data_IF_340932080724
#
_entry.id   IF_340932080724
#
_cell.length_a   1.000
_cell.length_b   1.000
_cell.length_c   1.000
_cell.angle_alpha   90.00
_cell.angle_beta   90.00
_cell.angle_gamma   90.00
#
_symmetry.space_group_name_H-M   'P 1'
#
loop_
_entity.id
_entity.type
_entity.pdbx_description
1 polymer ?
#
# COMPACT_ATOMS: atom_id res chain seq x y z
N UNK A 1 -11.25 12.25 -3.02
CA UNK A 1 -11.45 13.77 -2.68
C UNK A 1 -12.89 13.98 -3.04
N UNK A 2 -13.05 14.26 -4.46
CA UNK A 2 -14.00 14.52 -5.07
C UNK A 2 -15.76 13.66 -4.34
N UNK A 3 -15.95 12.44 -3.98
CA UNK A 3 -16.44 11.54 -3.77
C UNK A 3 -16.78 11.91 -2.05
N UNK A 4 -16.28 12.32 -1.23
CA UNK A 4 -16.60 12.88 -0.22
C UNK A 4 -16.81 14.14 0.11
N UNK A 5 -16.75 14.94 -0.70
CA UNK A 5 -17.44 16.37 -0.60
C UNK A 5 -19.16 16.16 -1.04
N UNK A 6 -18.89 15.48 -2.56
CA UNK A 6 -20.47 15.13 -3.03
C UNK A 6 -21.70 14.35 -2.16
N UNK A 7 -20.67 13.70 -0.91
CA UNK A 7 -21.54 13.14 0.49
C UNK A 7 -21.44 13.75 1.50
N UNK A 8 -21.57 15.04 1.40
CA UNK A 8 -22.02 16.29 2.09
C UNK A 8 -23.57 16.83 1.57
N UNK A 9 -23.99 16.36 0.44
CA UNK A 9 -25.11 17.19 -0.44
C UNK A 9 -25.31 15.49 -0.67
N UNK A 10 -26.38 15.16 0.01
CA UNK A 10 -27.72 13.83 -0.33
C UNK A 10 -28.77 13.90 -1.20
N UNK A 11 -28.91 14.73 -1.98
CA UNK A 11 -29.33 14.71 -3.17
C UNK A 11 -28.08 14.65 -4.43
N UNK A 12 -27.23 15.39 -4.83
CA UNK A 12 -26.02 15.29 -5.35
C UNK A 12 -25.37 13.79 -5.14
N UNK A 13 -25.32 13.28 -4.09
CA UNK A 13 -24.79 11.71 -3.82
C UNK A 13 -25.99 11.08 -4.42
N UNK A 14 -27.37 11.32 -4.46
CA UNK A 14 -28.42 10.32 -4.93
C UNK A 14 -28.11 10.31 -6.36
N UNK A 15 -28.13 11.37 -7.12
CA UNK A 15 -27.86 11.57 -8.23
C UNK A 15 -26.76 10.46 -9.25
N UNK A 16 -26.09 10.86 -8.04
CA UNK A 16 -24.37 10.04 -8.57
C UNK A 16 -24.65 9.01 -8.70
N UNK A 17 -24.87 8.35 -7.19
CA UNK A 17 -25.10 7.05 -6.86
C UNK A 17 -25.92 6.04 -8.09
N UNK A 18 -27.12 6.84 -8.73
CA UNK A 18 -27.73 6.34 -9.67
C UNK A 18 -27.12 6.10 -10.89
N UNK A 19 -26.42 7.29 -11.26
CA UNK A 19 -25.66 7.38 -12.82
C UNK A 19 -24.50 6.41 -12.71
N UNK A 20 -23.88 5.81 -11.46
CA UNK A 20 -22.66 5.01 -11.15
C UNK A 20 -23.44 3.53 -11.55
N UNK A 21 -24.22 3.41 -10.11
CA UNK A 21 -25.28 2.16 -10.33
C UNK A 21 -25.96 1.49 -11.69
N UNK A 22 -26.48 2.45 -12.52
CA UNK A 22 -26.90 2.37 -13.81
C UNK A 22 -25.73 1.70 -14.64
N UNK A 23 -24.81 2.14 -14.77
CA UNK A 23 -23.35 1.28 -15.75
C UNK A 23 -22.92 0.03 -14.94
N UNK A 24 -22.94 0.03 -13.76
CA UNK A 24 -22.40 -1.17 -12.88
C UNK A 24 -23.49 -2.55 -13.41
N UNK A 25 -24.53 -1.72 -13.49
CA UNK A 25 -25.82 -3.36 -12.87
C UNK A 25 -25.75 -3.39 -14.59
N UNK A 26 -25.66 -2.34 -15.78
CA UNK A 26 -25.18 -2.91 -17.05
C UNK A 26 -24.45 -4.06 -17.22
N UNK A 27 -22.91 -3.64 -16.67
CA UNK A 27 -21.88 -4.62 -17.11
C UNK A 27 -22.22 -6.15 -16.16
N UNK A 28 -23.16 -5.88 -15.02
CA UNK A 28 -23.56 -7.18 -13.95
C UNK A 28 -24.71 -7.97 -14.77
N UNK A 29 -24.83 -7.92 -15.27
CA UNK A 29 -26.80 -7.84 -15.86
C UNK A 29 -25.99 -8.59 -17.34
N UNK A 30 -25.54 -8.06 -18.64
CA UNK A 30 -25.36 -8.22 -19.66
C UNK A 30 -24.06 -8.91 -20.15
N UNK A 31 -22.89 -8.41 -19.23
CA UNK A 31 -21.32 -9.19 -19.56
C UNK A 31 -20.97 -10.42 -18.54
N UNK A 32 -21.52 -10.31 -17.34
CA UNK A 32 -21.31 -10.95 -16.22
C UNK A 32 -21.86 -11.80 -15.83
N UNK A 33 -23.42 -11.95 -16.05
CA UNK A 33 -24.58 -13.00 -16.00
C UNK A 33 -25.11 -13.07 -14.65
N UNK A 34 -24.64 -11.73 -13.66
CA UNK A 34 -24.85 -11.70 -12.71
C UNK A 34 -26.27 -10.32 -12.26
N UNK A 35 -27.07 -11.24 -11.45
CA UNK A 35 -28.23 -9.90 -10.98
C UNK A 35 -27.79 -8.77 -10.66
N UNK A 36 -28.60 -7.54 -11.15
CA UNK A 36 -28.05 -6.17 -10.50
C UNK A 36 -28.09 -6.00 -9.24
N UNK A 37 -27.66 -4.93 -8.67
CA UNK A 37 -27.86 -4.31 -6.85
C UNK A 37 -28.73 -3.89 -7.07
N UNK A 38 -29.19 -3.09 -6.25
CA UNK A 38 -30.32 -2.50 -6.01
C UNK A 38 -29.76 -1.02 -5.29
N UNK A 39 -30.52 -0.44 -5.87
CA UNK A 39 -30.05 1.14 -5.81
C UNK A 39 -30.83 1.88 -4.57
N UNK A 40 -31.77 1.36 -4.36
CA UNK A 40 -32.26 1.59 -3.17
C UNK A 40 -31.52 1.29 -1.58
N UNK A 41 -31.32 0.01 -1.72
CA UNK A 41 -30.96 -0.53 -0.73
C UNK A 41 -29.27 0.33 -0.69
N UNK A 42 -28.43 0.41 -1.13
CA UNK A 42 -27.35 1.17 -1.06
C UNK A 42 -27.54 2.61 -1.19
N UNK A 43 -28.15 3.14 -1.29
CA UNK A 43 -28.58 4.41 -0.64
C UNK A 43 -28.85 4.34 0.73
N UNK A 44 -30.39 3.34 1.12
CA UNK A 44 -30.49 4.06 2.56
C UNK A 44 -29.38 3.11 3.58
N UNK A 45 -28.20 1.95 3.23
CA UNK A 45 -26.90 1.70 3.84
C UNK A 45 -26.07 2.86 3.46
N UNK A 46 -26.01 3.49 2.78
CA UNK A 46 -24.55 4.89 2.74
C UNK A 46 -25.24 6.13 3.52
N UNK A 47 -26.58 6.48 3.69
CA UNK A 47 -27.48 7.39 4.24
C UNK A 47 -27.30 6.98 5.81
N UNK A 48 -27.59 5.92 6.01
CA UNK A 48 -27.72 5.71 7.51
C UNK A 48 -26.48 6.21 8.03
N UNK A 49 -25.22 5.73 7.84
CA UNK A 49 -24.14 6.28 8.09
C UNK A 49 -23.64 7.79 7.48
N UNK A 50 -23.89 8.38 6.61
CA UNK A 50 -23.65 9.92 6.10
C UNK A 50 -23.39 10.88 7.08
N UNK A 51 -24.29 10.78 8.07
CA UNK A 51 -24.07 12.24 9.20
C UNK A 51 -22.41 11.57 10.01
N UNK A 52 -22.68 10.56 10.21
CA UNK A 52 -21.00 10.46 10.36
C UNK A 52 -20.03 10.70 9.93
N UNK A 53 -19.90 9.98 8.60
CA UNK A 53 -18.67 10.36 8.05
C UNK A 53 -18.77 12.06 7.30
N UNK A 54 -19.42 12.87 7.10
CA UNK A 54 -19.26 13.91 6.79
C UNK A 54 -18.53 14.59 8.10
N UNK A 55 -19.09 14.09 9.14
CA UNK A 55 -18.68 14.87 10.63
C UNK A 55 -16.96 14.78 10.61
N UNK A 56 -16.76 13.82 9.60
CA UNK A 56 -15.06 13.42 9.57
C UNK A 56 -14.50 14.04 8.53
N UNK A 57 -15.24 14.46 7.64
CA UNK A 57 -14.83 15.95 6.58
C UNK A 57 -13.96 16.74 7.11
N UNK A 58 -12.51 16.83 6.66
CA UNK A 58 -11.67 17.54 7.05
C UNK A 58 -10.72 18.26 5.96
N UNK A 59 -10.33 19.10 5.97
CA UNK A 59 -9.33 19.82 4.70
C UNK A 59 -7.97 19.15 5.49
N UNK A 60 -7.33 17.90 4.89
CA UNK A 60 -6.42 17.50 5.64
C UNK A 60 -4.91 18.20 5.17
N UNK A 61 -4.97 18.58 4.12
CA UNK A 61 -3.93 19.53 4.06
C UNK A 61 -3.63 20.86 4.80
N UNK A 62 -4.30 21.90 5.47
CA UNK A 62 -4.54 22.37 6.40
C UNK A 62 -4.57 22.11 8.04
N UNK A 63 -5.07 20.52 8.08
CA UNK A 63 -4.80 19.90 9.48
C UNK A 63 -3.61 19.65 9.57
N UNK A 64 -2.65 19.19 8.81
CA UNK A 64 -1.26 18.56 8.71
C UNK A 64 0.06 19.97 8.73
N UNK A 65 -0.62 20.81 8.02
CA UNK A 65 0.18 22.76 8.44
C UNK A 65 -0.25 22.88 9.28
N UNK A 66 -1.50 22.58 10.44
CA UNK A 66 -1.54 23.53 11.79
C UNK A 66 -1.02 22.46 12.85
N UNK A 67 -0.95 20.92 12.36
CA UNK A 67 0.12 20.21 13.44
C UNK A 67 1.61 20.46 13.16
N UNK A 68 1.96 20.50 12.01
CA UNK A 68 3.41 20.81 11.82
C UNK A 68 3.73 22.67 12.46
N UNK A 69 2.76 23.16 12.76
CA UNK A 69 3.26 24.71 13.22
C UNK A 69 2.88 24.35 15.01
N UNK A 70 2.44 23.76 15.25
CA UNK A 70 2.23 23.07 17.10
C UNK A 70 3.75 22.67 17.07
N UNK A 71 4.16 21.89 16.10
CA UNK A 71 5.25 21.20 16.81
C UNK A 71 4.94 19.27 16.99
N UNK A 72 3.71 19.29 16.28
CA UNK A 72 3.59 17.69 16.43
C UNK A 72 4.09 16.78 16.22
N UNK A 73 4.34 15.90 16.68
CA UNK A 73 4.74 14.42 15.53
C UNK A 73 4.07 14.19 14.70
N UNK A 74 4.27 13.77 13.42
CA UNK A 74 3.44 13.53 12.37
C UNK A 74 3.98 12.29 12.07
N UNK A 75 3.57 11.01 11.73
CA UNK A 75 3.90 9.68 11.08
C UNK A 75 3.01 9.59 9.95
N UNK A 76 3.90 9.19 8.98
CA UNK A 76 2.99 8.63 7.79
C UNK A 76 3.49 7.40 7.51
N UNK A 77 2.91 6.28 7.61
CA UNK A 77 3.11 4.98 7.56
C UNK A 77 2.49 4.62 5.76
N UNK A 78 3.25 4.34 5.02
CA UNK A 78 2.81 3.69 3.63
C UNK A 78 2.54 2.13 3.76
N UNK A 79 2.00 1.63 2.65
CA UNK A 79 1.81 0.50 2.15
C UNK A 79 2.67 -0.40 1.17
N UNK A 80 2.94 -1.58 0.84
CA UNK A 80 3.38 -2.21 0.25
C UNK A 80 4.90 -2.28 0.25
N UNK A 81 6.07 -1.84 -1.02
CA UNK A 81 7.15 -1.70 -1.10
C UNK A 81 7.59 -1.10 -2.50
N UNK A 82 8.80 -0.23 -2.38
CA UNK A 82 9.48 0.42 -3.19
C UNK A 82 9.57 -0.30 -4.87
N UNK A 83 9.97 -1.79 -4.98
CA UNK A 83 9.28 -2.45 -6.32
C UNK A 83 8.33 -2.99 -6.37
N UNK A 84 7.41 -2.40 -5.83
CA UNK A 84 5.47 -2.31 -6.00
C UNK A 84 5.24 -0.91 -6.66
N UNK A 85 5.97 -0.10 -6.66
CA UNK A 85 5.63 1.60 -7.13
C UNK A 85 5.37 1.38 -8.77
N UNK A 86 4.60 2.39 -8.62
CA UNK A 86 3.49 2.28 -10.13
C UNK A 86 4.28 2.44 -11.49
N UNK A 87 5.31 3.57 -10.75
CA UNK A 87 6.52 4.68 -11.58
C UNK A 87 7.79 3.81 -11.61
N UNK A 88 8.04 3.44 -10.24
CA UNK A 88 9.49 3.26 -10.59
C UNK A 88 9.86 1.75 -9.55
N UNK A 89 8.42 0.76 -9.67
CA UNK A 89 8.75 -0.44 -9.53
C UNK A 89 9.09 -1.64 -10.57
N UNK A 90 9.09 -2.82 -10.34
CA UNK A 90 9.12 -3.86 -11.42
C UNK A 90 8.02 -3.85 -12.64
N UNK A 91 7.45 -2.94 -13.16
CA UNK A 91 6.22 -3.09 -13.85
C UNK A 91 6.45 -4.00 -14.97
N UNK A 92 5.37 -4.73 -15.13
CA UNK A 92 3.93 -4.58 -14.89
C UNK A 92 3.36 -5.32 -13.69
N UNK A 93 4.55 -6.13 -12.78
CA UNK A 93 4.04 -6.54 -11.43
C UNK A 93 4.27 -5.52 -10.26
N UNK A 94 3.55 -4.28 -10.38
CA UNK A 94 3.09 -3.53 -9.22
C UNK A 94 1.74 -3.37 -9.00
N UNK A 95 2.19 -2.26 -7.98
CA UNK A 95 0.85 -1.57 -7.37
C UNK A 95 -0.02 -1.22 -8.19
N UNK A 96 -1.21 -0.17 -8.14
CA UNK A 96 -1.96 0.64 -8.77
C UNK A 96 -1.88 1.98 -7.92
N UNK A 97 -0.70 2.22 -7.43
CA UNK A 97 -0.26 3.13 -6.79
C UNK A 97 1.20 3.97 -6.57
N UNK A 98 1.35 4.86 -5.85
CA UNK A 98 3.18 5.20 -5.12
C UNK A 98 3.08 4.78 -4.50
N UNK A 99 4.29 3.96 -4.07
CA UNK A 99 4.84 3.43 -3.08
C UNK A 99 5.59 4.04 -2.12
N UNK A 100 6.41 5.15 -3.03
CA UNK A 100 7.47 5.60 -2.06
C UNK A 100 7.21 6.99 -1.57
N UNK A 101 8.26 7.38 -0.74
CA UNK A 101 8.03 8.33 -0.15
C UNK A 101 7.67 10.05 -0.01
N UNK A 102 8.24 9.43 -1.87
CA UNK A 102 7.57 10.95 -2.54
C UNK A 102 5.64 10.81 -2.39
N UNK A 103 5.30 9.91 -2.32
CA UNK A 103 3.83 9.38 -1.91
C UNK A 103 3.10 9.92 -0.86
N UNK A 104 3.65 10.36 -0.13
CA UNK A 104 3.40 11.46 0.82
C UNK A 104 3.10 12.49 0.41
N UNK A 105 3.51 13.46 0.14
CA UNK A 105 3.42 14.96 -0.65
C UNK A 105 2.31 14.82 -1.67
N UNK A 106 1.70 13.82 -2.53
CA UNK A 106 1.03 13.99 -3.35
C UNK A 106 -0.37 13.71 -2.54
N UNK A 107 -0.13 12.33 -2.07
CA UNK A 107 -1.43 11.66 -1.00
C UNK A 107 -2.07 12.45 -0.12
N UNK A 108 -1.51 13.11 0.93
CA UNK A 108 -1.66 13.91 1.43
C UNK A 108 -2.00 15.62 2.19
N UNK A 109 -1.06 15.96 0.89
CA UNK A 109 -0.83 17.67 0.50
C UNK A 109 -0.10 18.11 1.50
N UNK A 110 0.91 17.61 2.51
CA UNK A 110 1.73 18.18 2.62
C UNK A 110 3.16 18.32 1.79
N UNK A 111 3.85 19.62 2.18
CA UNK A 111 4.93 20.04 1.52
C UNK A 111 6.04 19.09 1.70
N UNK A 112 6.40 18.67 0.48
CA UNK A 112 7.81 17.67 0.61
C UNK A 112 9.13 18.05 0.89
N UNK A 113 9.01 19.40 1.37
CA UNK A 113 10.32 19.73 2.40
C UNK A 113 9.70 19.73 3.76
N UNK A 114 8.58 19.13 3.91
CA UNK A 114 8.25 19.25 5.57
C UNK A 114 8.02 17.61 5.96
N UNK A 115 8.44 16.72 4.87
CA UNK A 115 9.07 15.43 5.95
C UNK A 115 10.47 15.41 6.04
N UNK A 116 10.72 14.97 7.68
CA UNK A 116 11.48 15.67 8.23
C UNK A 116 12.59 14.15 7.93
N UNK A 117 12.11 13.34 8.33
CA UNK A 117 12.88 11.75 8.43
C UNK A 117 12.37 10.65 7.68
N UNK A 118 12.72 9.88 7.14
CA UNK A 118 11.95 8.81 5.91
C UNK A 118 13.08 7.44 6.67
N UNK A 119 12.22 6.67 7.31
CA UNK A 119 12.87 5.09 8.16
C UNK A 119 12.35 4.09 6.52
N UNK A 120 13.37 3.51 5.97
CA UNK A 120 12.91 2.22 5.37
C UNK A 120 13.18 1.39 6.01
N UNK A 121 11.80 0.24 6.00
CA UNK A 121 11.54 -1.02 6.47
C UNK A 121 11.98 -2.20 5.43
N UNK A 122 13.10 -3.01 6.15
CA UNK A 122 13.44 -3.83 5.21
C UNK A 122 13.64 -5.15 6.36
N UNK A 123 13.74 -6.38 5.50
CA UNK A 123 13.79 -7.82 6.07
C UNK A 123 15.24 -8.17 5.91
N UNK A 124 15.81 -8.49 6.67
CA UNK A 124 17.09 -9.27 6.94
C UNK A 124 17.52 -10.39 5.44
N UNK A 125 16.29 -10.73 5.14
CA UNK A 125 16.26 -11.42 3.62
C UNK A 125 15.01 -10.83 2.88
N UNK A 126 14.81 -10.93 1.34
CA UNK A 126 14.16 -10.93 0.74
C UNK A 126 12.79 -12.00 0.64
N UNK A 127 11.72 -10.87 0.02
CA UNK A 127 10.32 -11.53 -0.01
C UNK A 127 9.64 -11.41 -1.49
N UNK A 128 8.90 -12.11 -2.16
CA UNK A 128 7.90 -11.83 -2.86
C UNK A 128 6.23 -12.06 -3.11
N UNK A 129 5.50 -11.68 -3.09
CA UNK A 129 4.34 -12.42 -3.46
C UNK A 129 3.89 -12.05 -4.86
N UNK A 130 3.63 -12.97 -5.66
CA UNK A 130 3.15 -13.18 -7.19
C UNK A 130 4.64 -13.48 -7.92
N UNK A 131 4.12 -12.83 -9.21
CA UNK A 131 4.53 -13.21 -10.45
C UNK A 131 5.98 -12.16 -10.41
N UNK A 132 7.02 -11.67 -10.70
CA UNK A 132 7.83 -10.51 -11.13
C UNK A 132 9.39 -11.29 -10.73
N UNK A 133 9.75 -10.31 -11.45
CA UNK A 133 11.67 -10.59 -11.00
C UNK A 133 12.46 -10.85 -9.45
N UNK A 134 12.63 -11.96 -8.98
CA UNK A 134 13.52 -11.69 -8.10
C UNK A 134 14.57 -12.38 -8.15
N UNK A 135 15.70 -11.66 -8.42
CA UNK A 135 17.39 -12.67 -8.67
C UNK A 135 17.54 -13.16 -7.44
N UNK A 136 17.19 -13.04 -6.18
CA UNK A 136 17.76 -13.22 -5.21
C UNK A 136 17.26 -14.99 -4.65
N UNK A 137 15.82 -15.01 -5.22
CA UNK A 137 15.13 -15.93 -5.14
C UNK A 137 15.55 -17.72 -4.77
N UNK A 138 15.48 -18.72 -4.00
CA UNK A 138 16.25 -19.54 -3.49
C UNK A 138 14.82 -20.73 -4.02
N UNK A 139 15.51 -21.82 -4.03
CA UNK A 139 14.27 -22.85 -4.60
C UNK A 139 15.14 -24.02 -3.85
N UNK A 140 15.81 -23.80 -3.22
CA UNK A 140 15.97 -25.15 -2.00
C UNK A 140 15.94 -25.05 -0.65
N UNK A 141 16.43 -26.07 0.22
CA UNK A 141 16.19 -25.97 1.46
C UNK A 141 16.48 -24.59 2.46
N UNK A 142 17.28 -23.99 2.15
CA UNK A 142 17.30 -22.34 2.96
C UNK A 142 16.14 -21.94 2.60
N UNK A 143 15.54 -21.72 0.70
CA UNK A 143 14.30 -21.41 0.50
C UNK A 143 13.20 -21.43 1.76
N UNK A 144 12.97 -22.95 1.72
CA UNK A 144 11.74 -23.13 2.76
C UNK A 144 12.15 -23.01 4.32
N UNK A 145 13.11 -23.25 4.38
CA UNK A 145 13.76 -22.53 5.85
C UNK A 145 13.08 -21.45 6.18
N UNK A 146 13.98 -20.10 5.13
CA UNK A 146 13.16 -18.84 5.26
C UNK A 146 12.16 -18.74 5.55
N UNK A 147 11.49 -19.32 4.66
CA UNK A 147 9.54 -19.40 4.76
C UNK A 147 9.07 -19.60 6.14
N UNK A 148 9.12 -20.86 6.42
CA UNK A 148 8.84 -21.38 7.46
C UNK A 148 9.31 -21.07 8.45
N UNK A 149 10.42 -20.69 8.96
CA UNK A 149 10.89 -19.85 9.94
C UNK A 149 10.51 -18.47 10.02
N UNK A 150 10.67 -17.82 9.47
CA UNK A 150 9.99 -15.90 8.86
C UNK A 150 8.33 -16.49 9.03
N UNK A 151 7.24 -17.56 8.67
CA UNK A 151 6.48 -17.74 8.44
C UNK A 151 5.76 -16.86 7.49
N UNK A 152 6.72 -17.09 6.52
CA UNK A 152 5.71 -15.68 5.20
C UNK A 152 5.14 -16.85 4.31
N UNK A 153 3.92 -16.40 4.72
CA UNK A 153 2.42 -16.52 4.01
C UNK A 153 1.60 -15.22 4.29
N UNK A 154 0.95 -14.88 3.39
CA UNK A 154 0.31 -13.84 3.28
C UNK A 154 -1.21 -13.90 4.66
N UNK A 155 -1.24 -12.97 5.34
CA UNK A 155 -2.19 -12.55 6.12
C UNK A 155 -3.41 -12.41 5.98
N UNK A 156 -4.20 -12.27 5.04
CA UNK A 156 -5.38 -12.70 4.26
C UNK A 156 -5.47 -13.70 3.15
N UNK A 157 -5.00 -13.99 2.53
CA UNK A 157 -4.87 -14.92 1.65
C UNK A 157 -4.54 -16.45 1.93
N UNK A 158 -3.42 -16.70 2.71
CA UNK A 158 -2.43 -17.24 3.17
C UNK A 158 -1.57 -17.84 2.06
N UNK A 159 -1.49 -17.27 1.31
CA UNK A 159 -0.59 -17.58 -0.26
C UNK A 159 0.68 -17.41 0.36
N UNK A 160 1.60 -18.92 0.24
CA UNK A 160 3.42 -18.91 0.41
C UNK A 160 3.78 -17.66 -0.15
N UNK A 161 4.52 -16.84 0.43
CA UNK A 161 5.47 -15.96 -0.62
C UNK A 161 6.60 -16.37 -0.72
N UNK A 162 7.39 -15.78 -1.93
CA UNK A 162 8.85 -16.53 -2.58
C UNK A 162 9.72 -15.99 -1.12
N UNK A 163 10.91 -16.67 -1.57
CA UNK A 163 11.56 -16.57 0.27
C UNK A 163 13.48 -16.35 -0.70
N UNK A 164 14.00 -15.44 -0.33
CA UNK A 164 15.32 -15.23 -1.10
C UNK A 164 16.31 -14.51 -0.37
N UNK A 165 17.96 -14.61 -0.26
CA UNK A 165 18.69 -13.24 0.09
C UNK A 165 18.83 -11.80 -0.08
N UNK A 166 19.30 -11.43 1.22
CA UNK A 166 18.79 -10.11 0.70
C UNK A 166 19.41 -9.35 -0.34
N UNK A 167 18.62 -8.58 -1.05
CA UNK A 167 19.10 -7.55 -2.42
C UNK A 167 19.79 -6.50 -1.99
N UNK A 168 21.23 -6.03 -2.25
CA UNK A 168 21.75 -4.99 -1.60
C UNK A 168 21.09 -4.36 -2.99
N UNK A 169 21.58 -5.01 -4.16
CA UNK A 169 21.16 -4.14 -5.63
C UNK A 169 20.27 -3.02 -5.57
N UNK A 170 19.05 -4.03 -5.35
CA UNK A 170 17.71 -3.16 -4.38
C UNK A 170 17.42 -2.22 -3.92
N UNK A 171 18.28 -2.64 -2.53
CA UNK A 171 18.24 -1.49 -1.16
C UNK A 171 18.64 -0.60 -1.59
N UNK A 172 19.65 -0.20 -2.64
CA UNK A 172 20.42 0.80 -2.64
C UNK A 172 19.43 1.71 -3.40
N UNK A 173 18.83 0.72 -4.60
CA UNK A 173 17.93 1.42 -5.82
C UNK A 173 16.95 2.25 -4.37
N UNK A 174 16.01 1.41 -3.59
CA UNK A 174 15.13 1.99 -2.65
C UNK A 174 15.73 2.80 -1.75
N UNK A 175 16.94 3.21 -1.56
CA UNK A 175 17.46 4.37 -0.82
C UNK A 175 17.59 5.60 -1.80
N UNK A 176 17.39 5.38 -2.93
CA UNK A 176 17.94 6.54 -3.63
C UNK A 176 16.77 7.01 -3.85
N UNK A 177 15.78 6.17 -4.51
CA UNK A 177 14.47 6.81 -4.84
C UNK A 177 13.76 7.70 -3.44
N UNK A 178 13.86 6.70 -2.45
CA UNK A 178 13.09 7.28 -1.09
C UNK A 178 13.98 8.15 -0.05
N UNK A 179 14.90 8.83 -0.71
CA UNK A 179 15.65 9.32 0.18
C UNK A 179 15.99 8.98 1.67
N UNK A 180 16.44 8.16 2.06
CA UNK A 180 16.04 7.29 3.37
C UNK A 180 17.18 7.93 4.20
N UNK A 181 16.65 8.35 5.41
CA UNK A 181 17.24 8.73 6.53
C UNK A 181 18.07 7.69 7.28
N UNK A 182 17.36 6.66 7.04
CA UNK A 182 17.77 5.31 7.87
C UNK A 182 16.96 4.00 7.79
N UNK A 183 17.33 2.84 8.51
CA UNK A 183 16.79 1.69 8.33
C UNK A 183 16.44 0.79 9.42
N UNK A 184 14.95 0.51 9.59
CA UNK A 184 14.70 -0.57 10.36
C UNK A 184 14.85 -2.19 9.99
N UNK A 185 16.24 -2.81 10.23
CA UNK A 185 15.94 -4.00 9.70
C UNK A 185 15.31 -4.80 10.59
N UNK A 186 14.67 -5.74 10.37
CA UNK A 186 13.32 -6.74 10.59
C UNK A 186 13.81 -8.29 10.59
N UNK A 187 13.02 -9.33 11.63
CA UNK A 187 13.19 -10.44 10.83
C UNK A 187 14.79 -11.16 10.80
N UNK A 188 15.73 -10.49 11.67
CA UNK A 188 17.09 -10.70 11.82
C UNK A 188 17.29 -11.92 12.44
N UNK A 189 16.49 -12.45 13.45
CA UNK A 189 16.04 -13.52 14.14
C UNK A 189 16.00 -14.83 12.92
N UNK A 190 15.17 -14.63 12.48
CA UNK A 190 14.64 -15.88 11.13
C UNK A 190 16.17 -16.25 11.01
N UNK A 191 17.32 -15.27 10.40
CA UNK A 191 18.52 -16.45 10.08
C UNK A 191 18.93 -17.68 11.22
N UNK A 192 18.58 -17.36 12.37
CA UNK A 192 19.37 -17.80 13.55
C UNK A 192 19.56 -19.31 13.22
N UNK A 193 20.52 -19.72 13.15
CA UNK A 193 20.99 -21.47 12.67
C UNK A 193 21.47 -21.37 11.68
N UNK A 194 21.55 -20.59 10.96
CA UNK A 194 22.24 -20.96 9.49
C UNK A 194 23.57 -20.54 9.68
N UNK A 195 24.45 -21.49 8.58
CA UNK A 195 25.89 -21.69 8.79
C UNK A 195 26.35 -20.38 8.25
N UNK A 196 25.55 -19.92 7.04
CA UNK A 196 26.08 -18.68 6.06
C UNK A 196 24.82 -17.65 5.95
N UNK A 197 24.96 -16.48 6.09
CA UNK A 197 23.97 -15.62 4.68
C UNK A 197 25.43 -14.84 4.06
N UNK A 198 24.28 -14.99 2.93
CA UNK A 198 24.44 -14.28 1.52
C UNK A 198 23.90 -13.24 1.49
N UNK A 199 24.25 -12.30 0.41
CA UNK A 199 24.05 -10.92 0.15
C UNK A 199 24.43 -10.32 -1.29
N UNK A 200 23.30 -10.11 -2.00
CA UNK A 200 23.53 -10.11 -3.40
C UNK A 200 24.05 -8.73 -3.37
N UNK A 201 25.06 -8.04 -4.08
CA UNK A 201 26.48 -7.05 -4.15
C UNK A 201 25.85 -6.02 -5.63
N UNK A 202 25.76 -7.22 -6.46
CA UNK A 202 25.96 -6.97 -7.87
C UNK A 202 25.29 -7.95 -9.09
#
# INVERSE_FOLDING_TARGET
LGDVYKRQDKETFAEKLKEVMEYHNFQLVNFYKADAVDYQKVLDDVMAIADILTGMVVDVSDLLDQARKRGDFVMFEGAQGTLLDIDHGTYPYVTSSNTTAGGVATGSGLGPRYVDYVLGIIKAYSTRVGAGPFPTELFDETGEFLCKQGNEFGATTGRRRRTGWLDAVAVRRAVQINSLSGFCLTKLDVLDGLKEVKICVG
#
